data_IF_375954698479
#
_entry.id   IF_375954698479
#
_cell.length_a   1.000
_cell.length_b   1.000
_cell.length_c   1.000
_cell.angle_alpha   90.00
_cell.angle_beta   90.00
_cell.angle_gamma   90.00
#
_symmetry.space_group_name_H-M   'P 1'
#
loop_
_entity.id
_entity.type
_entity.pdbx_description
1 polymer ?
#
# COMPACT_ATOMS: atom_id res chain seq x y z
N UNK A 1 -56.73 -17.32 35.39
CA UNK A 1 -56.27 -16.86 33.87
C UNK A 1 -56.13 -15.86 33.77
N UNK A 2 -55.38 -15.67 32.89
CA UNK A 2 -55.14 -14.21 31.92
C UNK A 2 -55.50 -13.12 32.19
N UNK A 3 -54.87 -12.32 32.77
CA UNK A 3 -55.21 -10.83 32.35
C UNK A 3 -53.09 -10.04 32.19
N UNK A 4 -52.69 -10.09 30.83
CA UNK A 4 -51.22 -9.87 30.68
C UNK A 4 -51.21 -8.02 30.97
N UNK A 5 -50.25 -7.80 31.70
CA UNK A 5 -50.53 -6.07 31.88
C UNK A 5 -49.14 -6.14 30.67
N UNK A 6 -49.13 -5.04 29.57
CA UNK A 6 -48.44 -4.49 28.96
C UNK A 6 -47.78 -3.92 29.51
N UNK A 7 -46.45 -4.10 29.46
CA UNK A 7 -45.82 -2.49 30.19
C UNK A 7 -45.49 -1.46 28.75
N UNK A 8 -46.21 -0.17 29.11
CA UNK A 8 -45.89 0.88 28.13
C UNK A 8 -44.51 1.42 28.26
N UNK A 9 -43.84 1.76 27.42
CA UNK A 9 -43.32 2.58 27.07
C UNK A 9 -41.85 2.90 28.02
N UNK A 10 -40.48 2.75 27.57
CA UNK A 10 -39.85 4.08 27.58
C UNK A 10 -39.06 3.43 26.34
N UNK A 11 -39.31 4.40 25.00
CA UNK A 11 -38.11 4.59 23.99
C UNK A 11 -37.18 5.20 24.26
N UNK A 12 -35.74 4.76 25.17
CA UNK A 12 -34.79 5.56 25.30
C UNK A 12 -34.10 6.25 23.86
N UNK A 13 -34.56 7.13 23.23
CA UNK A 13 -34.08 7.93 22.13
C UNK A 13 -32.77 8.51 22.78
N UNK A 14 -31.56 7.48 22.75
CA UNK A 14 -30.54 7.92 22.30
C UNK A 14 -30.17 8.28 20.89
N UNK A 15 -30.59 9.91 20.98
CA UNK A 15 -30.15 10.43 19.95
C UNK A 15 -28.71 11.02 20.45
N UNK A 16 -27.55 10.55 20.08
CA UNK A 16 -26.33 10.86 19.99
C UNK A 16 -25.97 11.26 18.86
N UNK A 17 -25.84 12.58 19.03
CA UNK A 17 -25.32 13.01 17.64
C UNK A 17 -24.49 12.11 16.68
N UNK A 18 -24.75 11.68 15.84
CA UNK A 18 -23.68 10.97 15.09
C UNK A 18 -22.78 11.68 14.02
N UNK A 19 -22.16 12.34 14.96
CA UNK A 19 -21.42 13.70 14.65
C UNK A 19 -19.95 13.33 15.09
N UNK A 20 -19.25 13.55 13.68
CA UNK A 20 -17.88 13.07 13.83
C UNK A 20 -16.54 11.90 14.27
N UNK A 21 -17.32 10.93 13.49
CA UNK A 21 -16.42 9.75 12.82
C UNK A 21 -16.11 10.22 11.55
N UNK A 22 -15.73 11.51 11.50
CA UNK A 22 -15.01 11.79 10.45
C UNK A 22 -13.89 11.01 9.97
N UNK A 23 -13.75 9.66 9.64
CA UNK A 23 -12.94 9.30 9.14
C UNK A 23 -12.18 10.18 7.61
N UNK A 24 -11.15 10.59 8.47
CA UNK A 24 -10.22 11.88 7.81
C UNK A 24 -10.04 11.03 6.80
N UNK A 25 -10.44 11.49 5.60
CA UNK A 25 -9.96 10.93 3.70
C UNK A 25 -8.02 10.81 4.04
N UNK A 26 -7.28 10.21 5.01
CA UNK A 26 -6.31 9.46 4.78
C UNK A 26 -6.22 9.35 3.54
N UNK A 27 -5.37 10.24 2.74
CA UNK A 27 -4.18 9.75 1.71
C UNK A 27 -3.48 8.94 2.28
N UNK A 28 -3.51 7.70 1.60
CA UNK A 28 -2.86 6.48 2.24
C UNK A 28 -1.36 6.80 2.25
N UNK A 29 -1.14 6.40 4.00
CA UNK A 29 0.28 7.11 4.42
C UNK A 29 1.00 6.23 3.42
N UNK A 30 2.23 6.91 3.12
CA UNK A 30 3.54 6.11 2.29
C UNK A 30 4.03 4.93 3.33
N UNK A 31 3.65 3.55 2.60
CA UNK A 31 3.77 2.61 3.58
C UNK A 31 5.44 1.82 2.60
N UNK A 32 5.85 1.36 4.02
CA UNK A 32 7.36 0.40 3.46
C UNK A 32 7.23 -0.81 2.59
N UNK A 33 7.96 -0.83 1.80
CA UNK A 33 7.72 -1.92 0.97
C UNK A 33 9.37 -2.66 1.16
N UNK A 34 9.33 -3.90 0.53
CA UNK A 34 10.49 -4.59 -0.12
C UNK A 34 10.83 -5.19 -1.31
N UNK A 35 11.64 -5.48 -1.81
CA UNK A 35 11.70 -5.70 -3.23
C UNK A 35 13.13 -6.82 -3.33
N UNK A 36 12.63 -8.37 -3.39
CA UNK A 36 13.02 -9.28 -3.19
C UNK A 36 13.82 -9.85 -4.91
N UNK A 37 14.91 -9.85 -5.44
CA UNK A 37 15.66 -10.38 -6.13
C UNK A 37 15.65 -12.10 -6.57
N UNK A 38 14.86 -12.21 -8.07
CA UNK A 38 14.70 -13.87 -7.96
C UNK A 38 16.21 -13.88 -9.08
N UNK A 39 16.65 -15.07 -8.35
CA UNK A 39 17.69 -16.03 -9.66
C UNK A 39 17.63 -15.88 -11.34
N UNK A 40 18.81 -15.46 -11.92
CA UNK A 40 20.11 -15.76 -11.46
C UNK A 40 20.41 -14.26 -10.19
N UNK A 41 19.74 -13.70 -9.97
CA UNK A 41 20.03 -12.14 -9.44
C UNK A 41 19.59 -12.15 -8.25
N UNK A 42 20.09 -11.58 -7.23
CA UNK A 42 20.12 -12.25 -5.19
C UNK A 42 20.30 -10.35 -4.58
N UNK A 43 19.69 -10.58 -3.93
CA UNK A 43 19.22 -8.88 -2.52
C UNK A 43 18.35 -8.46 -2.03
N UNK A 44 18.50 -7.56 -1.78
CA UNK A 44 16.95 -7.25 -1.68
C UNK A 44 16.79 -5.52 -1.42
N UNK A 45 16.11 -4.81 -1.71
CA UNK A 45 16.11 -3.25 -1.36
C UNK A 45 15.19 -3.27 -1.06
N UNK A 46 14.99 -2.16 -0.08
CA UNK A 46 14.05 -1.37 0.85
C UNK A 46 13.69 -0.15 0.07
N UNK A 47 12.33 0.22 0.24
CA UNK A 47 11.60 1.24 0.25
C UNK A 47 10.90 1.66 1.72
N UNK A 48 11.88 2.85 2.53
CA UNK A 48 11.04 3.27 3.60
C UNK A 48 10.67 4.49 3.75
N UNK A 49 9.11 4.54 3.84
CA UNK A 49 8.87 6.26 3.82
C UNK A 49 9.56 7.00 4.79
N UNK A 50 9.73 8.56 4.44
CA UNK A 50 10.63 9.39 5.60
C UNK A 50 9.66 10.76 5.18
N UNK A 51 9.83 11.44 5.91
CA UNK A 51 9.12 12.83 6.02
C UNK A 51 8.83 13.74 4.44
N UNK A 52 7.68 14.74 4.54
CA UNK A 52 7.26 14.83 3.25
C UNK A 52 7.40 14.28 2.15
N UNK A 53 6.55 12.96 2.58
CA UNK A 53 6.04 12.30 1.26
C UNK A 53 7.18 11.40 0.31
N UNK A 54 8.73 11.45 1.18
CA UNK A 54 9.23 10.69 0.33
C UNK A 54 9.51 9.32 0.55
N UNK A 55 10.44 8.75 -0.35
CA UNK A 55 10.97 7.26 -0.60
C UNK A 55 12.49 7.27 -0.05
N UNK A 56 12.89 7.14 1.05
CA UNK A 56 14.44 6.11 1.22
C UNK A 56 14.63 5.06 0.48
N UNK A 57 15.22 4.84 -0.37
CA UNK A 57 15.81 3.16 -1.28
C UNK A 57 16.68 2.89 -0.87
N UNK A 58 17.06 1.72 -0.48
CA UNK A 58 18.56 0.76 -0.17
C UNK A 58 18.36 -0.03 -0.10
N UNK A 59 19.44 -0.91 -0.29
CA UNK A 59 19.81 -2.56 -0.35
C UNK A 59 20.88 -2.72 -0.76
N UNK A 60 21.02 -4.05 -1.72
CA UNK A 60 21.78 -4.79 -2.38
C UNK A 60 21.50 -5.72 -3.42
N UNK A 61 22.03 -5.60 -4.94
CA UNK A 61 22.05 -6.38 -5.78
C UNK A 61 22.84 -7.02 -5.98
N UNK A 62 23.04 -8.01 -6.40
CA UNK A 62 23.76 -9.06 -6.42
C UNK A 62 23.74 -9.79 -8.19
N UNK A 63 24.79 -10.36 -8.31
CA UNK A 63 24.82 -11.36 -10.16
C UNK A 63 24.82 -9.97 -11.24
N UNK A 64 25.06 -8.81 -11.28
CA UNK A 64 24.76 -7.63 -12.15
C UNK A 64 26.52 -7.27 -13.19
N UNK A 65 26.24 -7.00 -13.84
CA UNK A 65 27.57 -7.20 -15.14
C UNK A 65 28.69 -6.27 -14.39
N UNK A 66 29.75 -6.37 -14.38
CA UNK A 66 31.02 -5.66 -13.44
C UNK A 66 31.13 -4.49 -14.70
N UNK A 67 31.67 -3.43 -13.64
CA UNK A 67 32.08 -2.08 -14.54
C UNK A 67 30.96 -1.60 -15.70
N UNK A 68 29.68 -1.99 -15.46
CA UNK A 68 28.80 -1.05 -16.21
C UNK A 68 27.67 -0.09 -15.59
N UNK A 69 26.90 0.80 -16.34
CA UNK A 69 26.05 1.78 -15.72
C UNK A 69 25.08 0.97 -16.29
N UNK A 70 23.64 0.83 -14.70
CA UNK A 70 22.88 -0.30 -15.19
C UNK A 70 21.27 1.02 -14.97
N UNK A 71 20.50 1.07 -15.64
CA UNK A 71 19.32 1.51 -16.07
C UNK A 71 17.77 1.01 -14.62
N UNK A 72 17.79 1.75 -13.26
CA UNK A 72 16.89 1.16 -12.31
C UNK A 72 15.41 1.82 -12.66
N UNK A 73 14.33 1.19 -12.91
CA UNK A 73 13.14 1.33 -13.10
C UNK A 73 12.00 1.03 -11.87
N UNK A 74 11.29 1.46 -11.84
CA UNK A 74 9.76 1.48 -11.58
C UNK A 74 8.94 0.73 -12.48
N UNK A 75 8.04 -0.51 -12.23
CA UNK A 75 7.31 -0.80 -13.76
C UNK A 75 6.09 -0.83 -13.33
N UNK A 76 4.94 -0.20 -14.10
CA UNK A 76 3.43 -0.49 -13.40
C UNK A 76 2.83 -1.28 -12.91
N UNK A 77 3.57 -2.65 -13.42
CA UNK A 77 2.50 -4.26 -12.51
C UNK A 77 3.87 -4.93 -12.09
N UNK A 78 3.10 -5.67 -10.82
CA UNK A 78 3.95 -6.62 -9.93
C UNK A 78 4.05 -7.79 -10.66
N UNK A 79 4.05 -8.14 -11.41
CA UNK A 79 4.41 -9.03 -12.79
C UNK A 79 5.41 -9.55 -13.14
N UNK A 80 5.91 -10.69 -12.71
CA UNK A 80 7.66 -10.76 -13.24
C UNK A 80 7.41 -12.13 -13.94
N UNK A 81 6.00 -11.85 -14.74
CA UNK A 81 6.22 -13.44 -16.03
C UNK A 81 6.58 -13.12 -17.40
N UNK A 82 6.95 -13.79 -17.89
CA UNK A 82 7.38 -13.27 -19.38
C UNK A 82 8.71 -13.14 -19.39
N UNK A 83 9.71 -13.49 -18.54
CA UNK A 83 11.12 -12.67 -18.58
C UNK A 83 10.83 -11.14 -18.28
N UNK A 84 10.34 -10.94 -17.42
CA UNK A 84 9.75 -9.54 -17.05
C UNK A 84 9.03 -8.54 -17.97
N UNK A 85 8.66 -9.17 -19.26
CA UNK A 85 8.07 -8.55 -20.44
C UNK A 85 6.73 -8.02 -19.64
N UNK A 86 6.12 -8.58 -18.75
CA UNK A 86 4.21 -8.50 -18.11
C UNK A 86 4.64 -8.38 -17.12
N UNK A 87 5.92 -7.20 -16.56
CA UNK A 87 5.74 -5.77 -15.90
C UNK A 87 5.37 -4.78 -16.21
N UNK A 88 5.16 -4.48 -17.69
CA UNK A 88 4.57 -3.54 -18.59
C UNK A 88 5.72 -2.27 -18.46
N UNK A 89 5.27 -1.16 -19.05
CA UNK A 89 6.08 0.20 -19.15
C UNK A 89 6.32 0.37 -17.46
N UNK A 90 7.48 1.75 -17.73
CA UNK A 90 7.46 2.37 -16.96
C UNK A 90 6.89 2.99 -15.80
N UNK A 91 6.66 2.72 -14.99
CA UNK A 91 5.18 3.45 -13.89
C UNK A 91 5.08 4.98 -13.85
N UNK A 92 3.83 5.83 -14.65
CA UNK A 92 3.87 6.92 -15.02
C UNK A 92 2.57 7.68 -14.55
N UNK A 93 2.25 7.69 -13.35
CA UNK A 93 0.88 8.49 -13.25
C UNK A 93 0.84 9.42 -13.55
N UNK A 94 1.39 10.13 -14.29
CA UNK A 94 1.37 11.47 -14.10
C UNK A 94 1.92 11.45 -15.70
N UNK A 95 1.83 10.84 -16.54
CA UNK A 95 2.08 10.93 -17.94
C UNK A 95 2.71 11.96 -18.42
N UNK A 96 3.98 12.36 -17.74
CA UNK A 96 5.33 13.29 -17.84
C UNK A 96 6.50 12.42 -18.58
#
# INVERSE_FOLDING_TARGET
MQLVLWLCCVTVLCTAPVSACRASPRTPDLQAGVVTFQPPFGGQVFFTPTEGRRLRITGTVTGLPANSSLGVHVHEKGNLGNRCLDAGGHWNPFQR
#
